data_IF_511442463899
#
_entry.id   IF_511442463899
#
_cell.length_a   1.000
_cell.length_b   1.000
_cell.length_c   1.000
_cell.angle_alpha   90.00
_cell.angle_beta   90.00
_cell.angle_gamma   90.00
#
_symmetry.space_group_name_H-M   'P 1'
#
loop_
_entity.id
_entity.type
_entity.pdbx_description
1 polymer ?
#
# COMPACT_ATOMS: atom_id res chain seq x y z
N UNK A 1 22.85 -12.36 -28.80
CA UNK A 1 21.53 -13.37 -28.51
C UNK A 1 21.32 -13.64 -27.13
N UNK A 2 20.04 -12.63 -26.47
CA UNK A 2 20.28 -12.30 -24.82
C UNK A 2 19.26 -13.27 -24.67
N UNK A 3 19.68 -14.34 -24.49
CA UNK A 3 19.86 -15.12 -23.35
C UNK A 3 18.54 -14.72 -22.30
N UNK A 4 17.35 -15.62 -22.71
CA UNK A 4 15.96 -14.93 -21.37
C UNK A 4 16.41 -15.82 -20.20
N UNK A 5 15.99 -14.01 -18.93
CA UNK A 5 16.61 -14.24 -17.95
C UNK A 5 16.36 -15.72 -16.79
N UNK A 6 15.09 -16.48 -17.82
CA UNK A 6 14.86 -17.81 -17.00
C UNK A 6 16.13 -18.69 -17.65
N UNK A 7 17.02 -18.32 -18.14
CA UNK A 7 18.14 -19.32 -18.58
C UNK A 7 19.28 -19.09 -17.60
N UNK A 8 19.65 -18.56 -17.31
CA UNK A 8 20.50 -17.36 -16.35
C UNK A 8 20.74 -17.53 -14.80
N UNK A 9 21.43 -18.25 -14.19
CA UNK A 9 21.52 -18.65 -12.68
C UNK A 9 20.96 -16.73 -12.02
N UNK A 10 20.21 -16.70 -11.36
CA UNK A 10 20.27 -15.09 -10.80
C UNK A 10 21.05 -14.37 -10.05
N UNK A 11 21.96 -14.60 -9.96
CA UNK A 11 23.70 -13.84 -9.22
C UNK A 11 24.27 -13.56 -10.46
N UNK A 12 24.13 -14.35 -12.02
CA UNK A 12 24.70 -14.17 -12.97
C UNK A 12 23.33 -12.66 -13.97
N UNK A 13 22.20 -12.43 -13.36
CA UNK A 13 21.29 -11.27 -13.53
C UNK A 13 22.02 -10.68 -14.04
N UNK A 14 21.84 -9.19 -15.06
CA UNK A 14 21.91 -8.13 -15.51
C UNK A 14 21.13 -7.58 -15.20
N UNK A 15 21.21 -6.43 -14.97
CA UNK A 15 20.01 -5.12 -14.89
C UNK A 15 19.01 -5.12 -15.47
N UNK A 16 19.15 -5.76 -16.71
CA UNK A 16 18.23 -5.94 -17.82
C UNK A 16 17.37 -7.37 -17.34
N UNK A 17 17.92 -8.36 -16.93
CA UNK A 17 17.41 -10.07 -16.65
C UNK A 17 16.67 -9.16 -15.41
N UNK A 18 16.61 -8.63 -14.35
CA UNK A 18 16.13 -7.92 -13.03
C UNK A 18 15.27 -7.79 -13.44
N UNK A 19 14.55 -6.60 -14.23
CA UNK A 19 14.05 -6.04 -14.58
C UNK A 19 12.93 -6.56 -15.51
N UNK A 20 13.38 -7.93 -16.34
CA UNK A 20 12.38 -8.74 -17.04
C UNK A 20 11.48 -9.60 -15.91
N UNK A 21 12.56 -9.86 -14.82
CA UNK A 21 11.92 -10.94 -13.79
C UNK A 21 10.85 -10.28 -13.51
N UNK A 22 11.50 -8.79 -12.43
CA UNK A 22 10.29 -8.16 -12.12
C UNK A 22 8.29 -7.52 -12.65
N UNK A 23 9.38 -7.73 -13.97
CA UNK A 23 7.63 -7.32 -15.28
C UNK A 23 7.17 -8.57 -14.70
N UNK A 24 7.62 -9.56 -15.10
CA UNK A 24 7.06 -11.16 -15.27
C UNK A 24 6.40 -10.96 -14.05
N UNK A 25 6.88 -10.93 -12.55
CA UNK A 25 6.45 -10.91 -11.36
C UNK A 25 4.86 -9.89 -11.25
N UNK A 26 5.13 -8.59 -11.41
CA UNK A 26 4.06 -7.83 -11.91
C UNK A 26 3.06 -8.28 -12.83
N UNK A 27 3.44 -8.53 -13.58
CA UNK A 27 2.23 -9.93 -14.64
C UNK A 27 1.22 -10.88 -14.65
N UNK A 28 2.63 -11.83 -13.32
CA UNK A 28 1.92 -12.87 -12.87
C UNK A 28 0.20 -12.32 -11.46
N UNK A 29 1.57 -11.47 -10.77
CA UNK A 29 0.42 -11.14 -9.40
C UNK A 29 -0.23 -10.09 -10.21
N UNK A 30 -0.41 -9.61 -10.75
CA UNK A 30 -1.50 -8.50 -11.28
C UNK A 30 -1.03 -7.11 -10.52
N UNK A 31 0.37 -7.38 -10.15
CA UNK A 31 0.83 -6.03 -9.50
C UNK A 31 0.51 -5.07 -10.72
N UNK A 32 0.15 -3.36 -9.62
CA UNK A 32 0.45 -2.42 -10.71
C UNK A 32 2.29 -1.75 -10.90
N UNK A 33 2.35 -1.56 -11.84
CA UNK A 33 3.98 -1.41 -12.44
C UNK A 33 4.32 0.22 -11.56
N UNK A 34 3.34 1.02 -10.94
CA UNK A 34 3.49 1.85 -10.74
C UNK A 34 3.83 1.72 -8.89
N UNK A 35 3.66 0.15 -8.64
CA UNK A 35 3.72 -0.08 -7.17
C UNK A 35 5.66 -0.30 -6.98
N UNK A 36 6.10 -1.07 -7.96
CA UNK A 36 7.51 -1.10 -7.82
C UNK A 36 8.34 -0.18 -8.16
N UNK A 37 8.97 0.70 -7.55
CA UNK A 37 10.03 1.79 -8.19
C UNK A 37 11.00 1.16 -8.54
N UNK A 38 11.04 1.33 -9.88
CA UNK A 38 12.12 0.88 -11.01
C UNK A 38 13.58 1.31 -11.01
N UNK A 39 13.76 2.70 -10.03
CA UNK A 39 14.76 3.40 -9.42
C UNK A 39 15.72 2.21 -8.43
N UNK A 40 14.35 1.79 -7.73
CA UNK A 40 15.31 1.01 -6.37
C UNK A 40 15.61 -0.44 -6.96
N UNK A 41 15.33 -0.95 -8.14
CA UNK A 41 15.97 -2.00 -8.22
C UNK A 41 16.62 -1.96 -9.84
N UNK A 42 17.35 -0.66 -9.99
CA UNK A 42 18.38 -0.50 -11.15
C UNK A 42 19.89 -1.38 -10.84
N UNK A 43 19.99 -2.70 -10.33
CA UNK A 43 20.86 -3.42 -8.97
C UNK A 43 21.11 -4.58 -10.03
N UNK A 44 22.18 -5.41 -10.59
CA UNK A 44 22.69 -6.49 -11.00
C UNK A 44 21.74 -8.00 -9.86
N UNK A 45 21.58 -9.17 -10.42
CA UNK A 45 21.37 -9.86 -9.66
C UNK A 45 22.39 -10.54 -8.92
N UNK A 46 23.64 -10.18 -8.88
CA UNK A 46 24.61 -10.59 -7.89
C UNK A 46 23.88 -9.74 -6.37
N UNK A 47 23.98 -8.36 -6.73
CA UNK A 47 23.22 -7.44 -5.47
C UNK A 47 21.97 -8.20 -5.12
N UNK A 48 20.73 -8.08 -6.39
CA UNK A 48 19.80 -8.67 -5.89
C UNK A 48 19.49 -10.17 -4.81
N UNK A 49 20.40 -11.22 -5.33
CA UNK A 49 20.62 -12.07 -4.19
C UNK A 49 21.38 -12.16 -3.11
N UNK A 50 22.28 -11.07 -2.95
CA UNK A 50 22.74 -10.90 -1.91
C UNK A 50 22.05 -9.49 -0.72
N UNK A 51 21.15 -9.23 -1.11
CA UNK A 51 20.25 -8.07 -0.06
C UNK A 51 19.35 -9.69 0.63
N UNK A 52 19.21 -7.95 2.35
CA UNK A 52 18.80 -9.19 3.06
C UNK A 52 17.38 -8.83 2.56
N UNK A 53 16.22 -9.56 3.61
CA UNK A 53 15.32 -9.60 3.94
C UNK A 53 14.36 -7.79 4.00
N UNK A 54 15.15 -7.57 4.77
CA UNK A 54 14.39 -6.02 5.19
C UNK A 54 15.01 -4.95 3.91
N UNK A 55 15.86 -5.13 3.41
CA UNK A 55 16.81 -4.25 1.84
C UNK A 55 15.27 -4.39 1.05
N UNK A 56 15.26 -5.65 0.71
CA UNK A 56 14.81 -5.85 -0.68
C UNK A 56 12.69 -5.77 -0.61
N UNK A 57 12.55 -6.10 1.05
CA UNK A 57 11.26 -5.31 1.55
C UNK A 57 10.97 -3.73 0.97
N UNK A 58 12.41 -2.91 1.36
CA UNK A 58 11.78 -1.81 1.46
C UNK A 58 12.47 -1.08 -0.38
N UNK A 59 13.18 -1.91 -0.64
CA UNK A 59 13.13 -1.73 -1.89
C UNK A 59 11.79 -1.95 -3.21
N UNK A 60 11.28 -3.39 -2.80
CA UNK A 60 9.82 -3.44 -3.50
C UNK A 60 9.02 -2.68 -2.79
N UNK A 61 8.56 -1.71 -1.65
CA UNK A 61 7.62 -1.75 -0.61
C UNK A 61 6.59 -2.86 -0.95
N UNK A 62 5.34 -1.83 -1.13
CA UNK A 62 4.13 -2.82 -1.15
C UNK A 62 3.89 -4.87 -1.75
N UNK A 63 4.74 -4.13 -2.63
CA UNK A 63 4.66 -5.68 -3.35
C UNK A 63 5.55 -6.61 -2.90
N UNK A 64 6.62 -6.36 -2.33
CA UNK A 64 7.43 -7.03 -1.37
C UNK A 64 7.21 -8.38 -0.78
N UNK A 65 5.97 -8.74 -0.20
CA UNK A 65 5.96 -9.90 0.20
C UNK A 65 5.27 -11.36 -0.70
N UNK A 66 5.04 -10.48 -2.13
CA UNK A 66 4.27 -11.46 -3.14
C UNK A 66 5.64 -11.90 -4.11
N UNK A 67 6.47 -10.33 -4.09
CA UNK A 67 7.70 -11.13 -5.08
C UNK A 67 8.90 -12.09 -4.38
N UNK A 68 8.68 -12.16 -3.12
CA UNK A 68 9.78 -13.05 -2.04
C UNK A 68 9.05 -14.06 -2.12
N UNK A 69 7.53 -14.68 -2.18
CA UNK A 69 6.95 -15.84 -2.15
C UNK A 69 6.86 -16.60 -3.78
N UNK A 70 7.17 -15.75 -4.81
CA UNK A 70 6.99 -16.22 -6.01
C UNK A 70 8.53 -16.50 -6.29
N UNK A 71 9.44 -16.48 -5.72
CA UNK A 71 10.50 -16.47 -6.01
C UNK A 71 11.17 -18.00 -5.33
N UNK A 72 11.12 -19.09 -5.29
CA UNK A 72 11.44 -20.01 -4.82
C UNK A 72 10.60 -21.17 -3.93
N UNK A 73 9.98 -22.08 -4.31
CA UNK A 73 9.13 -23.09 -3.60
C UNK A 73 7.38 -22.42 -3.20
N UNK A 74 7.26 -23.88 -3.81
CA UNK A 74 5.22 -23.62 -3.42
C UNK A 74 4.98 -23.81 -1.98
N UNK A 75 3.15 -23.44 -1.96
CA UNK A 75 2.15 -24.07 -1.10
C UNK A 75 2.81 -23.35 0.37
N UNK A 76 1.66 -23.43 0.83
CA UNK A 76 1.00 -23.50 2.04
C UNK A 76 1.88 -22.33 3.76
N UNK A 77 1.16 -21.39 3.35
CA UNK A 77 0.75 -20.81 4.94
C UNK A 77 -0.52 -19.60 5.09
N UNK A 78 -1.26 -20.08 5.52
CA UNK A 78 -2.38 -19.32 6.35
C UNK A 78 -1.50 -18.87 7.43
N UNK A 79 -1.96 -17.80 8.08
CA UNK A 79 -1.71 -16.80 9.26
C UNK A 79 0.04 -16.15 9.76
N UNK A 80 -0.51 -14.57 9.69
CA UNK A 80 0.81 -13.51 10.28
C UNK A 80 1.49 -13.22 9.38
N UNK A 81 0.81 -12.33 8.19
CA UNK A 81 1.04 -10.72 8.11
C UNK A 81 0.39 -10.24 7.16
N UNK A 82 -0.86 -9.33 7.51
CA UNK A 82 -1.61 -9.22 6.44
C UNK A 82 -2.08 -7.86 6.40
N UNK A 83 -1.07 -6.76 6.33
CA UNK A 83 -0.88 -5.37 6.73
C UNK A 83 -1.13 -4.76 4.97
N UNK A 84 -2.10 -4.00 5.00
CA UNK A 84 -1.57 -2.63 4.03
C UNK A 84 -2.82 -2.73 2.90
N UNK A 85 -2.30 -3.52 2.01
CA UNK A 85 -2.62 -3.69 0.49
C UNK A 85 -4.40 -3.86 0.00
N UNK A 86 -4.78 -4.62 0.89
CA UNK A 86 -6.37 -5.00 0.83
C UNK A 86 -7.37 -4.36 1.28
N UNK A 87 -7.42 -3.23 2.05
CA UNK A 87 -8.21 -2.23 2.90
C UNK A 87 -9.76 -2.17 1.59
N UNK A 88 -10.62 -3.18 2.20
CA UNK A 88 -11.86 -3.03 1.19
C UNK A 88 -12.48 -2.15 1.98
N UNK A 89 -12.53 -1.34 2.66
CA UNK A 89 -13.30 -0.16 3.21
C UNK A 89 -12.39 0.83 3.19
N UNK A 90 -13.51 2.19 3.16
CA UNK A 90 -12.79 3.41 2.66
C UNK A 90 -12.14 4.09 4.05
N UNK A 91 -12.81 3.58 5.56
CA UNK A 91 -12.09 3.75 6.53
C UNK A 91 -11.05 3.44 7.03
N UNK A 92 -10.58 2.01 6.99
CA UNK A 92 -9.47 1.45 6.81
C UNK A 92 -8.26 1.82 5.82
N UNK A 93 -8.55 2.28 4.49
CA UNK A 93 -7.90 3.29 3.74
C UNK A 93 -7.13 4.36 4.50
N UNK A 94 -8.01 5.13 4.57
CA UNK A 94 -8.13 6.35 5.48
C UNK A 94 -7.12 6.28 6.53
N UNK A 95 -7.12 5.36 7.60
CA UNK A 95 -6.44 5.13 8.39
C UNK A 95 -4.95 4.28 8.02
N UNK A 96 -4.86 3.45 7.59
CA UNK A 96 -3.78 3.10 6.92
C UNK A 96 -2.74 3.83 6.08
N UNK A 97 -3.18 5.34 5.25
CA UNK A 97 -3.28 6.71 4.70
C UNK A 97 -2.10 7.24 6.27
N UNK A 98 -2.68 7.27 7.36
CA UNK A 98 -2.93 8.32 7.76
C UNK A 98 -1.40 7.45 9.35
N UNK A 99 -1.25 6.27 8.92
CA UNK A 99 -0.25 5.64 9.22
C UNK A 99 1.19 5.49 8.21
N UNK A 100 0.89 5.79 7.67
CA UNK A 100 2.09 5.63 6.30
C UNK A 100 2.50 7.11 5.95
N UNK A 101 3.40 8.20 6.76
CA UNK A 101 3.78 9.27 6.10
C UNK A 101 4.13 9.30 4.75
N UNK A 102 4.70 8.11 4.21
CA UNK A 102 5.37 7.90 3.08
C UNK A 102 4.68 7.85 1.56
N UNK A 103 3.10 7.14 2.25
CA UNK A 103 2.54 6.80 1.47
C UNK A 103 1.62 8.26 1.41
N UNK A 104 1.37 8.78 2.67
CA UNK A 104 0.13 10.06 2.47
C UNK A 104 0.37 11.17 1.90
N UNK A 105 1.69 11.79 1.39
CA UNK A 105 1.77 13.13 0.53
C UNK A 105 1.22 14.31 1.35
N UNK A 106 1.01 14.64 3.00
CA UNK A 106 0.37 15.39 2.81
C UNK A 106 -1.52 15.61 2.73
N UNK A 107 -1.68 14.00 2.13
CA UNK A 107 -3.34 14.28 1.76
C UNK A 107 -4.03 13.94 3.53
N UNK A 108 -3.54 13.70 4.31
CA UNK A 108 -4.46 13.29 5.68
C UNK A 108 -3.68 14.10 6.85
N UNK A 109 -4.21 14.53 7.79
CA UNK A 109 -3.12 14.93 8.80
C UNK A 109 -3.99 14.59 9.94
N UNK A 110 -3.12 14.15 11.38
CA UNK A 110 -3.60 13.89 12.43
C UNK A 110 -3.70 15.35 13.07
N UNK A 111 -5.14 16.10 13.36
CA UNK A 111 -5.02 16.99 14.51
C UNK A 111 -5.02 16.88 15.51
N UNK A 112 -5.45 15.82 16.36
CA UNK A 112 -5.01 15.05 17.73
C UNK A 112 -4.88 13.63 17.38
N UNK A 113 -4.06 12.87 17.66
CA UNK A 113 -3.80 11.32 17.65
C UNK A 113 -4.53 10.79 18.38
N UNK A 114 -4.30 10.98 19.85
CA UNK A 114 -4.96 10.37 20.87
C UNK A 114 -6.33 10.17 20.80
N UNK A 115 -6.98 11.33 20.15
CA UNK A 115 -8.31 11.53 19.77
C UNK A 115 -8.84 10.72 18.53
N UNK A 116 -8.35 10.31 17.79
CA UNK A 116 -7.88 9.51 16.76
C UNK A 116 -8.84 11.16 15.50
N UNK A 117 -8.49 12.02 15.91
CA UNK A 117 -9.07 13.43 15.21
C UNK A 117 -8.45 13.68 13.63
N UNK A 118 -8.79 13.21 12.73
CA UNK A 118 -7.85 13.05 11.22
C UNK A 118 -8.72 14.79 10.76
N UNK A 119 -8.13 15.14 9.94
CA UNK A 119 -8.13 16.41 8.82
C UNK A 119 -7.87 15.58 7.38
N UNK A 120 -8.46 16.04 6.54
CA UNK A 120 -8.54 16.12 4.62
C UNK A 120 -8.00 17.28 4.78
N UNK A 121 -6.40 17.04 3.89
CA UNK A 121 -5.67 18.22 3.22
C UNK A 121 -6.03 18.43 1.99
N UNK A 122 -6.01 17.70 1.02
CA UNK A 122 -6.06 17.14 -0.18
C UNK A 122 -7.43 16.48 -0.68
N UNK A 123 -8.75 17.00 -0.65
CA UNK A 123 -9.53 16.01 -0.88
C UNK A 123 -9.56 15.67 -2.15
N UNK A 124 -8.99 16.24 -3.04
CA UNK A 124 -9.44 15.69 -4.34
C UNK A 124 -8.01 14.54 -4.69
N UNK A 125 -6.81 14.77 -4.23
CA UNK A 125 -6.06 13.43 -4.16
C UNK A 125 -6.42 12.47 -3.33
N UNK A 126 -7.03 12.37 -2.13
CA UNK A 126 -7.67 11.28 -1.41
C UNK A 126 -8.61 10.47 -2.06
N UNK A 127 -9.63 11.57 -3.09
CA UNK A 127 -10.81 10.67 -3.75
C UNK A 127 -9.99 10.07 -5.02
N UNK A 128 -9.34 10.73 -5.75
CA UNK A 128 -8.24 9.98 -6.62
C UNK A 128 -7.60 8.75 -6.48
N UNK A 129 -7.11 8.85 -5.04
CA UNK A 129 -6.11 7.59 -4.71
C UNK A 129 -7.60 5.98 -4.42
N UNK A 130 -8.22 6.82 -3.69
CA UNK A 130 -9.73 5.94 -3.15
C UNK A 130 -9.71 5.41 -4.96
N UNK A 131 -10.01 6.08 -5.83
CA UNK A 131 -10.97 5.73 -6.98
C UNK A 131 -10.10 4.69 -7.85
N UNK A 132 -8.83 4.97 -7.57
CA UNK A 132 -8.02 3.78 -8.27
C UNK A 132 -7.88 3.10 -7.59
N UNK A 133 -7.89 2.88 -5.95
CA UNK A 133 -7.98 1.66 -5.33
C UNK A 133 -8.95 0.90 -5.85
N UNK A 134 -10.30 1.33 -5.99
CA UNK A 134 -11.46 0.67 -6.25
C UNK A 134 -11.74 0.76 -7.75
N UNK A 135 -10.94 1.15 -8.58
CA UNK A 135 -10.97 0.88 -10.08
C UNK A 135 -12.04 1.99 -10.60
N UNK A 136 -12.32 2.50 -10.27
CA UNK A 136 -13.60 3.62 -10.62
C UNK A 136 -13.29 5.50 -10.81
N UNK A 137 -12.98 5.69 -11.90
CA UNK A 137 -12.55 6.70 -12.29
C UNK A 137 -13.33 7.31 -12.42
N UNK A 138 -14.78 7.54 -11.67
CA UNK A 138 -15.84 8.44 -11.53
C UNK A 138 -15.46 8.91 -10.34
N UNK A 139 -14.57 8.47 -9.04
CA UNK A 139 -14.79 8.80 -7.64
C UNK A 139 -14.56 10.65 -7.68
N UNK A 140 -14.92 10.97 -6.58
CA UNK A 140 -15.02 12.55 -6.23
C UNK A 140 -15.08 12.24 -4.60
N UNK A 141 -14.31 13.58 -3.76
CA UNK A 141 -14.70 13.89 -2.78
C UNK A 141 -16.06 13.97 -2.18
N UNK A 142 -16.71 14.35 -3.15
CA UNK A 142 -18.51 14.27 -2.63
C UNK A 142 -18.96 13.16 -2.37
N UNK A 143 -18.82 11.87 -3.27
CA UNK A 143 -18.94 10.89 -3.15
C UNK A 143 -18.09 9.81 -2.14
N UNK A 144 -17.17 9.93 -2.15
CA UNK A 144 -16.08 9.55 -0.80
C UNK A 144 -16.82 10.46 0.43
N UNK A 145 -16.88 11.41 0.42
CA UNK A 145 -17.16 11.91 1.60
C UNK A 145 -19.10 11.31 2.03
N UNK A 146 -19.45 11.19 1.43
CA UNK A 146 -20.82 10.40 1.90
C UNK A 146 -21.15 9.37 2.03
N UNK A 147 -20.10 8.31 1.66
CA UNK A 147 -19.59 7.42 2.54
C UNK A 147 -19.41 7.81 3.65
N UNK A 148 -17.97 8.21 4.11
CA UNK A 148 -17.66 8.64 4.89
C UNK A 148 -18.84 8.71 6.39
N UNK A 149 -19.78 10.17 6.13
CA UNK A 149 -20.76 10.06 6.60
C UNK A 149 -21.69 9.21 7.04
N UNK A 150 -21.51 8.16 6.54
CA UNK A 150 -22.29 6.86 6.35
C UNK A 150 -22.18 6.30 7.62
N UNK A 151 -20.54 6.16 7.76
CA UNK A 151 -20.17 5.76 9.14
C UNK A 151 -20.67 5.91 10.30
N UNK A 152 -20.79 7.51 10.42
CA UNK A 152 -21.80 7.95 11.37
C UNK A 152 -22.59 6.77 12.23
N UNK A 153 -23.31 6.18 10.85
CA UNK A 153 -24.54 5.52 11.57
C UNK A 153 -23.66 4.08 12.26
N UNK A 154 -22.85 3.45 11.46
CA UNK A 154 -22.58 2.53 12.34
C UNK A 154 -21.43 2.60 13.32
N UNK A 155 -20.73 3.94 13.70
CA UNK A 155 -19.94 4.28 15.10
C UNK A 155 -18.14 3.69 14.44
N UNK A 156 -18.18 3.81 13.11
CA UNK A 156 -17.20 3.87 12.42
C UNK A 156 -15.86 5.07 12.89
N UNK A 157 -16.82 6.19 11.95
CA UNK A 157 -16.29 7.71 12.35
C UNK A 157 -17.66 8.26 13.58
N UNK A 158 -16.64 9.39 13.95
CA UNK A 158 -18.11 10.11 15.04
C UNK A 158 -17.87 11.55 14.25
N UNK A 159 -19.36 12.07 14.12
CA UNK A 159 -19.06 13.18 13.70
C UNK A 159 -18.36 14.34 14.32
N UNK A 160 -17.46 15.22 13.44
CA UNK A 160 -16.91 16.27 14.22
C UNK A 160 -17.71 17.80 13.42
N UNK A 161 -17.71 18.73 14.58
CA UNK A 161 -18.72 19.81 13.38
C UNK A 161 -17.57 20.85 12.91
N UNK A 162 -17.11 20.09 12.32
CA UNK A 162 -15.51 21.17 11.49
C UNK A 162 -15.45 20.70 10.24
N UNK A 163 -15.34 21.49 9.24
CA UNK A 163 -15.55 21.17 7.89
C UNK A 163 -14.01 19.98 7.42
N UNK A 164 -14.17 19.19 6.70
CA UNK A 164 -12.91 18.16 6.39
C UNK A 164 -12.14 17.39 7.64
N UNK A 165 -12.94 17.53 8.60
CA UNK A 165 -12.32 16.80 9.80
C UNK A 165 -13.08 15.92 10.12
N UNK A 166 -12.63 14.52 10.99
CA UNK A 166 -13.39 13.27 10.75
C UNK A 166 -12.54 12.81 12.47
N UNK A 167 -13.36 12.17 12.54
CA UNK A 167 -12.94 11.20 13.95
C UNK A 167 -13.29 10.08 14.21
N UNK A 168 -11.98 8.76 14.26
CA UNK A 168 -12.56 7.36 14.37
C UNK A 168 -13.68 7.40 15.56
N UNK A 169 -13.95 6.54 15.52
CA UNK A 169 -15.25 6.11 16.34
C UNK A 169 -14.73 4.99 16.90
N UNK A 170 -15.63 4.51 18.12
CA UNK A 170 -15.25 3.06 18.60
C UNK A 170 -15.26 1.68 18.29
N UNK A 171 -15.48 1.84 17.09
CA UNK A 171 -16.21 0.44 15.99
C UNK A 171 -14.67 0.27 14.91
N UNK A 172 -13.95 1.43 14.95
CA UNK A 172 -12.65 1.85 14.34
C UNK A 172 -11.62 1.05 15.19
N UNK A 173 -10.51 0.28 14.98
CA UNK A 173 -9.20 -0.40 15.05
C UNK A 173 -8.00 0.08 14.62
N UNK A 174 -7.04 -0.69 15.01
CA UNK A 174 -5.89 -0.43 14.60
C UNK A 174 -5.21 1.42 14.21
N UNK A 175 -5.94 2.13 15.00
CA UNK A 175 -5.64 3.68 14.46
C UNK A 175 -4.65 4.30 15.88
N UNK A 176 -4.84 3.40 16.82
CA UNK A 176 -4.23 3.63 17.96
C UNK A 176 -2.81 3.15 17.61
N UNK A 177 -2.25 3.46 18.49
CA UNK A 177 -0.97 2.76 18.93
C UNK A 177 -1.40 2.02 19.95
N UNK A 178 -1.14 0.89 20.20
CA UNK A 178 -1.65 -0.15 21.49
C UNK A 178 -0.19 0.40 22.24
N UNK A 179 -0.11 0.89 23.42
CA UNK A 179 0.31 1.31 24.58
C UNK A 179 0.63 -0.31 25.35
N UNK A 180 1.63 -0.66 24.72
CA UNK A 180 2.05 -1.84 25.66
C UNK A 180 2.05 -1.35 27.06
#
# INVERSE_FOLDING_TARGET
CDSYWTSVHPEYWTKRHVWEWLQFCCDQYKLDANCISFCHFNISGLQLCGMTQEEFMEAAGVCGDCLKTGGIKSQDCHSHSRTSLQSSHLWEFVRDLLLSPEENCGILEWEDREQGIFRVVKSEALAKMWGQRKKNDRMTYEKLSRALRYYYKTGILERVDRRLVYKFGKNAHGWHEDKL
#
